data_IF_273592950930
#
_entry.id   IF_273592950930
#
_cell.length_a   1.000
_cell.length_b   1.000
_cell.length_c   1.000
_cell.angle_alpha   90.00
_cell.angle_beta   90.00
_cell.angle_gamma   90.00
#
_symmetry.space_group_name_H-M   'P 1'
#
loop_
_entity.id
_entity.type
_entity.pdbx_description
1 polymer ?
#
# COMPACT_ATOMS: atom_id res chain seq x y z
N UNK A 1 54.77 -49.88 -32.07
CA UNK A 1 54.62 -49.28 -31.02
C UNK A 1 55.01 -47.67 -31.07
N UNK A 2 54.06 -46.99 -30.87
CA UNK A 2 54.47 -45.61 -30.18
C UNK A 2 53.45 -45.51 -28.60
N UNK A 3 54.46 -44.85 -27.93
CA UNK A 3 54.37 -44.73 -26.33
C UNK A 3 53.55 -43.45 -25.78
N UNK A 4 51.77 -43.64 -25.86
CA UNK A 4 51.20 -42.52 -25.32
C UNK A 4 51.46 -41.69 -23.68
N UNK A 5 51.92 -40.50 -24.24
CA UNK A 5 52.05 -39.61 -23.15
C UNK A 5 50.78 -39.04 -22.93
N UNK A 6 50.15 -39.44 -21.30
CA UNK A 6 49.16 -38.96 -20.74
C UNK A 6 49.46 -37.23 -19.99
N UNK A 7 49.18 -36.44 -20.35
CA UNK A 7 49.64 -35.15 -19.57
C UNK A 7 48.33 -35.14 -18.99
N UNK A 8 48.40 -34.79 -17.78
CA UNK A 8 47.90 -34.73 -16.70
C UNK A 8 47.87 -32.79 -16.21
N UNK A 9 46.32 -32.48 -17.11
CA UNK A 9 46.21 -31.09 -16.85
C UNK A 9 45.34 -31.74 -15.32
N UNK A 10 45.96 -30.62 -14.11
CA UNK A 10 45.30 -30.35 -12.70
C UNK A 10 44.58 -29.23 -12.80
N UNK A 11 43.32 -29.04 -12.62
CA UNK A 11 42.64 -27.62 -12.92
C UNK A 11 43.18 -26.97 -11.30
N UNK A 12 44.25 -25.45 -11.49
CA UNK A 12 44.72 -24.98 -10.33
C UNK A 12 42.68 -23.87 -9.94
N UNK A 13 41.76 -24.64 -9.13
CA UNK A 13 40.62 -24.50 -8.45
C UNK A 13 41.54 -23.17 -8.01
N UNK A 14 41.41 -22.24 -8.03
CA UNK A 14 41.46 -20.40 -8.07
C UNK A 14 40.00 -20.43 -6.80
N UNK A 15 40.20 -20.87 -5.52
CA UNK A 15 39.32 -20.30 -4.60
C UNK A 15 38.65 -18.72 -4.46
N UNK A 16 38.33 -17.92 -5.17
CA UNK A 16 37.75 -16.69 -4.86
C UNK A 16 37.61 -16.97 -3.84
N UNK A 17 38.37 -16.28 -3.04
CA UNK A 17 37.45 -16.09 -1.40
C UNK A 17 36.77 -14.56 -1.79
N UNK A 18 35.36 -14.82 -2.01
CA UNK A 18 34.42 -13.74 -1.86
C UNK A 18 34.63 -13.32 -0.51
N UNK A 19 34.93 -12.45 0.23
CA UNK A 19 35.34 -11.64 1.22
C UNK A 19 33.04 -11.32 1.01
N UNK A 20 32.53 -11.47 2.07
CA UNK A 20 31.34 -10.81 2.42
C UNK A 20 31.52 -9.40 1.93
N UNK A 21 31.84 -8.52 1.10
CA UNK A 21 31.59 -7.56 0.93
C UNK A 21 30.23 -6.73 2.23
N UNK A 22 30.47 -6.45 3.38
CA UNK A 22 29.30 -6.00 4.08
C UNK A 22 28.66 -4.60 3.43
N UNK A 23 28.12 -5.14 2.59
CA UNK A 23 26.80 -4.21 1.74
C UNK A 23 26.11 -3.23 2.26
N UNK A 24 26.91 -2.22 2.75
CA UNK A 24 26.15 -1.32 3.36
C UNK A 24 25.13 -0.67 2.36
N UNK A 25 23.59 -0.82 3.08
CA UNK A 25 22.50 -0.58 2.40
C UNK A 25 22.25 0.85 2.38
N UNK A 26 22.25 1.17 1.28
CA UNK A 26 21.41 2.80 0.93
C UNK A 26 19.93 3.04 1.29
N UNK A 27 19.43 4.32 1.60
CA UNK A 27 18.28 4.35 1.28
C UNK A 27 17.00 3.28 0.45
N UNK A 28 17.90 3.88 -0.68
CA UNK A 28 16.64 3.21 -2.26
C UNK A 28 17.04 1.63 -2.33
N UNK A 29 17.73 0.93 -1.16
CA UNK A 29 17.60 -0.72 -0.90
C UNK A 29 16.25 -0.71 0.22
N UNK A 30 16.47 -0.09 1.00
CA UNK A 30 15.40 -0.07 1.92
C UNK A 30 13.85 0.17 0.88
N UNK A 31 13.95 1.16 0.54
CA UNK A 31 12.50 1.63 -0.04
C UNK A 31 12.45 0.45 -1.13
N UNK A 32 12.89 -0.05 -2.04
CA UNK A 32 12.99 -0.79 -2.82
C UNK A 32 12.49 -2.26 -2.68
N UNK A 33 13.06 -2.40 -1.26
CA UNK A 33 12.77 -3.95 -0.19
C UNK A 33 11.01 -3.42 0.24
N UNK A 34 10.84 -2.52 0.89
CA UNK A 34 9.67 -2.26 1.32
C UNK A 34 8.33 -2.21 0.44
N UNK A 35 8.79 -2.11 -0.83
CA UNK A 35 8.05 -1.97 -2.26
C UNK A 35 7.47 -3.19 -2.39
N UNK A 36 8.71 -4.06 -2.59
CA UNK A 36 8.44 -5.38 -2.85
C UNK A 36 7.51 -6.14 -2.10
N UNK A 37 8.10 -5.87 -0.99
CA UNK A 37 7.86 -7.01 0.56
C UNK A 37 6.02 -6.38 0.83
N UNK A 38 5.67 -5.44 0.55
CA UNK A 38 4.52 -4.88 0.83
C UNK A 38 3.56 -5.93 -0.05
N UNK A 39 2.48 -6.14 1.31
CA UNK A 39 1.30 -6.72 1.27
C UNK A 39 0.15 -6.38 0.30
N UNK A 40 -0.05 -4.86 0.42
CA UNK A 40 -1.10 -3.75 0.31
C UNK A 40 -0.50 -3.48 -2.03
N UNK A 41 0.56 -3.20 -1.94
CA UNK A 41 1.16 -3.51 -3.68
C UNK A 41 0.69 -4.42 -4.26
N UNK A 42 1.15 -5.96 -3.68
CA UNK A 42 0.68 -6.94 -3.98
C UNK A 42 -0.32 -7.78 -4.32
N UNK A 43 -1.37 -7.29 -3.31
CA UNK A 43 -2.73 -7.08 -2.88
C UNK A 43 -3.53 -6.66 -4.25
N UNK A 44 -2.76 -5.32 -4.76
CA UNK A 44 -3.57 -4.56 -5.52
C UNK A 44 -3.04 -4.78 -7.11
N UNK A 45 -1.68 -5.71 -7.06
CA UNK A 45 -1.39 -6.56 -8.63
C UNK A 45 -2.08 -7.91 -8.57
N UNK A 46 -2.34 -8.37 -7.59
CA UNK A 46 -3.48 -9.99 -7.71
C UNK A 46 -4.81 -9.54 -8.15
N UNK A 47 -5.65 -8.73 -7.52
CA UNK A 47 -6.84 -7.64 -8.28
C UNK A 47 -6.85 -7.30 -9.46
N UNK A 48 -5.80 -7.09 -9.79
CA UNK A 48 -5.46 -6.50 -11.28
C UNK A 48 -5.54 -7.94 -12.21
N UNK A 49 -4.41 -8.91 -11.57
CA UNK A 49 -4.80 -10.33 -12.40
C UNK A 49 -5.90 -10.90 -12.40
N UNK A 50 -6.83 -10.47 -11.07
CA UNK A 50 -8.48 -11.36 -10.90
C UNK A 50 -9.08 -10.08 -12.19
N UNK A 51 -9.24 -8.99 -12.37
CA UNK A 51 -9.93 -8.52 -13.15
C UNK A 51 -9.40 -8.95 -14.66
N UNK A 52 -8.22 -9.35 -14.92
CA UNK A 52 -8.21 -10.00 -16.15
C UNK A 52 -8.70 -11.59 -16.49
N UNK A 53 -8.87 -12.14 -15.16
CA UNK A 53 -9.40 -13.67 -15.65
C UNK A 53 -11.47 -13.33 -15.33
N UNK A 54 -11.96 -12.19 -14.93
CA UNK A 54 -13.10 -11.69 -14.74
C UNK A 54 -13.26 -11.55 -16.34
N UNK A 55 -12.39 -10.56 -16.90
CA UNK A 55 -12.97 -10.50 -18.39
C UNK A 55 -12.76 -11.69 -19.28
N UNK A 56 -12.04 -12.69 -19.10
CA UNK A 56 -12.30 -13.66 -19.80
C UNK A 56 -13.48 -14.58 -19.22
N UNK A 57 -13.96 -14.51 -18.19
CA UNK A 57 -15.15 -15.06 -17.72
C UNK A 57 -16.46 -14.42 -18.69
N UNK A 58 -16.01 -12.94 -18.27
CA UNK A 58 -17.41 -12.36 -19.04
C UNK A 58 -17.35 -12.33 -20.81
N UNK A 59 -16.15 -12.28 -20.98
CA UNK A 59 -16.17 -12.93 -22.70
C UNK A 59 -16.63 -14.32 -22.40
N UNK A 60 -16.21 -15.48 -22.40
CA UNK A 60 -17.33 -16.72 -22.16
C UNK A 60 -18.73 -16.63 -21.95
N UNK A 61 -19.01 -15.64 -20.74
CA UNK A 61 -20.23 -15.60 -21.18
C UNK A 61 -21.28 -14.70 -21.98
N UNK A 62 -20.40 -13.53 -22.89
CA UNK A 62 -21.12 -13.38 -23.72
C UNK A 62 -21.22 -13.67 -24.86
N UNK A 63 -20.24 -14.76 -25.30
CA UNK A 63 -19.87 -15.42 -26.57
C UNK A 63 -20.18 -16.51 -26.66
N UNK A 64 -20.23 -17.37 -25.76
CA UNK A 64 -20.20 -19.06 -25.37
C UNK A 64 -21.51 -19.10 -24.95
N UNK A 65 -21.96 -20.21 -25.92
CA UNK A 65 -23.19 -21.25 -25.51
C UNK A 65 -23.12 -21.42 -23.82
N UNK A 66 -24.19 -21.18 -23.19
CA UNK A 66 -24.25 -21.73 -21.85
C UNK A 66 -25.33 -23.21 -21.62
N UNK A 67 -24.61 -24.25 -20.85
CA UNK A 67 -25.57 -25.46 -21.02
C UNK A 67 -25.51 -25.15 -19.38
N UNK A 68 -26.87 -26.01 -19.10
CA UNK A 68 -27.40 -26.02 -17.90
C UNK A 68 -28.79 -27.01 -17.81
N UNK A 69 -28.61 -27.45 -16.54
CA UNK A 69 -29.93 -28.71 -16.27
C UNK A 69 -30.76 -27.99 -15.06
N UNK A 70 -31.84 -28.09 -15.69
CA UNK A 70 -32.60 -27.62 -14.85
C UNK A 70 -34.06 -29.08 -14.76
N UNK A 71 -34.21 -29.10 -12.90
CA UNK A 71 -35.56 -30.08 -12.67
C UNK A 71 -36.72 -29.35 -11.86
N UNK A 72 -37.74 -29.09 -12.32
CA UNK A 72 -39.25 -28.64 -11.85
C UNK A 72 -40.14 -29.40 -11.37
N UNK A 73 -40.96 -29.20 -10.26
CA UNK A 73 -41.74 -29.96 -10.00
C UNK A 73 -42.48 -28.85 -9.32
N UNK A 74 -44.04 -28.47 -10.29
CA UNK A 74 -44.93 -27.56 -9.84
C UNK A 74 -46.39 -27.73 -9.00
N UNK A 75 -46.95 -28.31 -7.78
CA UNK A 75 -48.19 -28.49 -7.64
C UNK A 75 -49.18 -27.42 -8.30
N UNK A 76 -49.89 -27.24 -8.51
CA UNK A 76 -51.17 -26.31 -9.23
C UNK A 76 -52.73 -26.83 -9.20
N UNK A 77 -53.17 -27.51 -7.80
CA UNK A 77 -54.37 -27.82 -7.48
C UNK A 77 -55.60 -26.70 -8.35
N UNK A 78 -56.54 -26.93 -8.08
CA UNK A 78 -57.90 -25.74 -8.98
C UNK A 78 -58.87 -25.66 -7.94
N UNK A 79 -59.61 -24.58 -7.90
CA UNK A 79 -60.61 -24.78 -7.22
C UNK A 79 -62.01 -24.98 -7.77
N UNK A 80 -62.64 -25.86 -8.38
CA UNK A 80 -64.00 -26.58 -9.39
C UNK A 80 -65.37 -26.12 -8.20
N UNK A 81 -66.12 -25.09 -8.82
CA UNK A 81 -67.28 -24.88 -8.46
C UNK A 81 -68.48 -25.46 -9.36
N UNK A 82 -68.07 -26.50 -9.88
CA UNK A 82 -69.14 -27.54 -10.59
C UNK A 82 -70.58 -27.61 -9.55
N UNK A 83 -71.60 -27.57 -10.11
CA UNK A 83 -73.17 -27.72 -9.41
C UNK A 83 -73.44 -27.72 -8.40
N UNK A 84 -72.70 -25.95 -8.01
CA UNK A 84 -72.95 -25.23 -6.77
C UNK A 84 -72.03 -25.62 -5.34
N UNK A 85 -71.15 -26.28 -5.56
CA UNK A 85 -70.26 -27.22 -4.69
C UNK A 85 -69.22 -26.59 -4.93
N UNK A 86 -68.31 -25.72 -4.09
CA UNK A 86 -66.87 -25.48 -4.35
C UNK A 86 -65.68 -26.71 -3.79
N UNK A 87 -64.94 -27.27 -4.57
CA UNK A 87 -64.33 -28.45 -4.26
C UNK A 87 -62.83 -28.20 -4.72
N UNK A 88 -61.75 -28.73 -3.93
CA UNK A 88 -60.23 -28.88 -4.58
C UNK A 88 -60.31 -29.74 -5.49
N UNK A 89 -59.82 -29.81 -6.65
CA UNK A 89 -59.73 -30.51 -7.56
C UNK A 89 -57.99 -30.66 -8.18
N UNK A 90 -57.76 -31.94 -8.60
CA UNK A 90 -56.06 -31.97 -9.09
C UNK A 90 -56.03 -31.73 -10.04
N UNK A 91 -57.04 -31.77 -10.96
CA UNK A 91 -57.20 -31.77 -12.57
C UNK A 91 -57.86 -30.78 -13.31
N UNK A 92 -58.14 -30.08 -14.16
CA UNK A 92 -59.14 -29.49 -14.63
C UNK A 92 -59.78 -30.06 -15.68
N UNK A 93 -59.27 -31.51 -16.00
CA UNK A 93 -60.78 -32.16 -17.05
C UNK A 93 -61.62 -32.59 -16.43
N UNK A 94 -62.85 -32.28 -17.18
CA UNK A 94 -63.91 -32.03 -16.61
C UNK A 94 -64.93 -31.04 -15.80
N UNK A 95 -64.01 -30.56 -15.24
CA UNK A 95 -64.31 -29.13 -14.65
C UNK A 95 -64.65 -28.11 -15.71
N UNK A 96 -66.13 -27.33 -15.27
CA UNK A 96 -66.78 -26.16 -16.63
C UNK A 96 -66.59 -24.80 -15.96
N UNK A 97 -66.29 -25.11 -14.41
CA UNK A 97 -66.30 -24.22 -13.39
C UNK A 97 -65.27 -23.99 -12.36
N UNK A 98 -64.19 -23.30 -13.16
CA UNK A 98 -62.97 -23.29 -11.80
C UNK A 98 -61.92 -22.00 -11.73
N UNK A 99 -61.38 -22.05 -10.67
CA UNK A 99 -59.95 -21.18 -10.64
C UNK A 99 -59.28 -21.82 -10.29
N UNK A 100 -57.80 -21.37 -11.28
CA UNK A 100 -56.87 -22.21 -10.99
C UNK A 100 -55.96 -21.88 -12.27
N UNK A 101 -54.86 -22.39 -12.10
CA UNK A 101 -54.29 -22.71 -13.54
C UNK A 101 -54.59 -23.72 -14.23
N UNK A 102 -54.89 -23.06 -15.85
CA UNK A 102 -55.60 -24.51 -16.64
C UNK A 102 -54.34 -25.53 -16.60
N UNK A 103 -53.70 -25.94 -16.15
CA UNK A 103 -52.84 -26.76 -16.17
C UNK A 103 -53.37 -28.35 -16.54
N UNK A 104 -53.23 -29.10 -17.21
CA UNK A 104 -54.42 -30.50 -17.18
C UNK A 104 -53.00 -31.28 -16.72
N UNK A 105 -53.35 -32.23 -15.95
CA UNK A 105 -52.64 -32.89 -14.39
C UNK A 105 -53.37 -34.05 -13.96
N UNK A 106 -52.74 -35.17 -13.96
CA UNK A 106 -52.83 -36.19 -13.28
C UNK A 106 -53.44 -35.96 -11.71
N UNK A 107 -52.56 -35.50 -10.98
CA UNK A 107 -52.34 -35.05 -9.22
C UNK A 107 -52.42 -34.24 -9.11
N UNK A 108 -52.61 -32.78 -10.14
CA UNK A 108 -52.44 -31.35 -9.27
C UNK A 108 -50.59 -31.19 -9.85
N UNK A 109 -49.82 -31.62 -10.39
CA UNK A 109 -48.32 -31.38 -10.68
C UNK A 109 -48.23 -31.61 -12.04
N UNK A 110 -47.34 -31.11 -12.43
CA UNK A 110 -45.80 -30.30 -13.89
C UNK A 110 -44.75 -31.43 -12.62
N UNK A 111 -44.30 -32.38 -13.91
CA UNK A 111 -42.99 -32.80 -14.02
C UNK A 111 -41.79 -31.93 -14.92
N UNK A 112 -40.94 -31.57 -14.72
CA UNK A 112 -39.85 -31.30 -15.61
C UNK A 112 -38.49 -31.53 -15.02
N UNK A 113 -37.65 -32.14 -16.36
CA UNK A 113 -36.46 -32.07 -16.54
C UNK A 113 -35.79 -31.86 -17.41
N UNK A 114 -34.99 -30.79 -17.85
CA UNK A 114 -34.69 -30.36 -19.21
C UNK A 114 -33.18 -30.13 -19.26
N UNK A 115 -32.50 -30.38 -19.95
CA UNK A 115 -31.13 -29.96 -20.60
C UNK A 115 -31.09 -28.62 -21.31
N UNK A 116 -31.06 -27.38 -20.70
CA UNK A 116 -30.78 -25.89 -21.88
C UNK A 116 -29.91 -25.52 -21.99
N UNK A 117 -29.64 -25.09 -23.25
CA UNK A 117 -28.51 -24.60 -24.21
C UNK A 117 -29.09 -23.16 -24.17
N UNK A 118 -28.29 -22.03 -23.93
CA UNK A 118 -29.07 -20.45 -24.37
C UNK A 118 -27.22 -20.12 -24.89
N UNK A 119 -27.93 -19.40 -25.92
CA UNK A 119 -26.36 -18.51 -26.48
C UNK A 119 -27.13 -17.26 -26.61
N UNK A 120 -26.08 -15.70 -25.59
CA UNK A 120 -26.49 -14.70 -26.30
C UNK A 120 -26.35 -14.20 -27.78
N UNK A 121 -26.92 -13.43 -28.02
CA UNK A 121 -26.59 -12.93 -29.65
C UNK A 121 -26.66 -11.06 -29.75
N UNK A 122 -25.52 -10.68 -30.58
CA UNK A 122 -25.21 -9.04 -30.81
C UNK A 122 -24.65 -8.86 -29.25
N UNK A 123 -24.13 -9.66 -28.79
CA UNK A 123 -23.96 -9.19 -26.73
C UNK A 123 -22.15 -7.78 -26.87
N UNK A 124 -21.74 -8.27 -28.04
CA UNK A 124 -20.32 -7.55 -28.55
C UNK A 124 -20.29 -6.02 -27.98
N UNK A 125 -21.41 -5.09 -28.05
CA UNK A 125 -21.33 -3.82 -27.14
C UNK A 125 -21.52 -3.84 -25.34
N UNK A 126 -21.91 -5.17 -25.13
CA UNK A 126 -22.80 -5.35 -23.67
C UNK A 126 -20.71 -5.81 -23.30
N UNK A 127 -20.34 -6.40 -23.88
CA UNK A 127 -19.04 -7.26 -23.59
C UNK A 127 -17.83 -5.92 -23.56
N UNK A 128 -17.91 -5.28 -24.65
CA UNK A 128 -17.31 -3.91 -24.55
C UNK A 128 -17.22 -3.24 -23.26
N UNK A 129 -18.31 -2.54 -23.22
CA UNK A 129 -18.86 -2.05 -22.19
C UNK A 129 -18.37 -2.58 -20.61
N UNK A 130 -18.25 -3.99 -20.72
CA UNK A 130 -17.81 -4.42 -19.25
C UNK A 130 -16.75 -4.50 -19.34
N UNK A 131 -15.95 -4.78 -20.42
CA UNK A 131 -14.78 -4.82 -20.32
C UNK A 131 -13.94 -3.12 -20.40
N UNK A 132 -14.84 -2.11 -20.81
CA UNK A 132 -14.27 -1.15 -20.18
C UNK A 132 -14.25 -0.82 -18.75
N UNK A 133 -15.43 -0.97 -18.34
CA UNK A 133 -14.91 -0.90 -16.58
C UNK A 133 -14.08 -1.74 -15.90
N UNK A 134 -13.87 -2.47 -16.21
CA UNK A 134 -12.81 -3.63 -15.57
C UNK A 134 -11.46 -3.08 -15.82
N UNK A 135 -11.27 -2.15 -16.97
CA UNK A 135 -10.12 -1.91 -17.26
C UNK A 135 -10.22 -0.50 -16.38
N UNK A 136 -11.32 -0.20 -16.66
CA UNK A 136 -10.98 1.38 -15.31
C UNK A 136 -10.26 0.94 -14.05
N UNK A 137 -11.22 -0.05 -13.47
CA UNK A 137 -10.57 -0.69 -11.90
C UNK A 137 -9.36 -1.03 -11.83
N UNK A 138 -9.09 -1.93 -12.98
CA UNK A 138 -7.62 -2.17 -12.85
C UNK A 138 -6.79 -0.94 -13.06
N UNK A 139 -7.04 0.20 -13.85
CA UNK A 139 -5.97 1.49 -13.99
C UNK A 139 -6.21 2.02 -11.82
N UNK A 140 -7.75 1.76 -11.55
CA UNK A 140 -7.77 2.35 -10.04
C UNK A 140 -6.74 1.54 -9.32
N UNK A 141 -6.61 0.34 -9.69
CA UNK A 141 -5.53 -0.39 -8.61
C UNK A 141 -4.22 -0.33 -8.86
N UNK A 142 -3.71 0.16 -10.23
CA UNK A 142 -2.45 0.26 -10.23
C UNK A 142 -2.27 1.78 -9.81
N UNK A 143 -2.76 2.47 -10.26
CA UNK A 143 -2.70 3.95 -9.39
C UNK A 143 -3.09 3.93 -8.01
N UNK A 144 -3.80 2.73 -7.07
CA UNK A 144 -3.60 2.67 -5.47
C UNK A 144 -1.97 1.99 -5.47
N UNK A 145 -1.74 1.32 -6.13
CA UNK A 145 -0.57 0.86 -5.76
C UNK A 145 0.65 1.72 -5.93
N UNK A 146 0.59 2.06 -7.23
CA UNK A 146 1.77 3.66 -7.11
C UNK A 146 1.35 4.70 -5.96
N UNK A 147 0.52 4.95 -5.61
CA UNK A 147 0.48 5.85 -4.06
C UNK A 147 0.80 4.98 -2.82
N UNK A 148 0.31 3.98 -2.66
CA UNK A 148 1.47 2.84 -1.51
C UNK A 148 2.54 2.62 -1.54
N UNK A 149 3.31 2.67 -3.08
CA UNK A 149 4.49 2.52 -3.04
C UNK A 149 5.04 4.14 -2.23
N UNK A 150 4.42 5.27 -3.20
CA UNK A 150 5.11 6.88 -2.70
C UNK A 150 4.49 6.72 -1.05
N UNK A 151 3.52 6.53 -0.30
CA UNK A 151 3.28 6.76 0.75
C UNK A 151 4.53 5.65 1.85
N UNK A 152 4.89 4.25 1.45
CA UNK A 152 6.12 3.79 2.05
C UNK A 152 7.50 4.43 1.84
N UNK A 153 8.14 4.98 0.55
CA UNK A 153 8.85 5.41 0.03
C UNK A 153 8.67 6.86 1.44
N UNK A 154 7.99 7.46 1.62
CA UNK A 154 7.98 8.40 2.29
C UNK A 154 8.08 8.25 4.21
N UNK A 155 7.90 6.98 4.55
CA UNK A 155 7.69 6.28 5.47
C UNK A 155 8.83 5.71 6.11
N UNK A 156 9.53 4.88 5.55
CA UNK A 156 11.15 3.79 4.86
C UNK A 156 12.04 5.82 4.59
N UNK A 157 11.84 6.50 4.40
CA UNK A 157 12.76 7.33 4.27
C UNK A 157 12.92 8.38 5.66
N UNK A 158 11.94 8.35 5.95
CA UNK A 158 11.80 9.16 7.16
C UNK A 158 12.57 8.51 8.97
N UNK A 159 12.13 6.90 8.32
CA UNK A 159 12.82 6.11 9.42
C UNK A 159 14.37 6.21 9.20
N UNK A 160 14.55 6.03 8.27
CA UNK A 160 16.19 5.93 7.94
C UNK A 160 16.84 7.13 8.13
N UNK A 161 16.44 8.45 8.00
CA UNK A 161 16.59 9.55 8.73
C UNK A 161 16.83 9.60 9.78
N UNK A 162 16.12 8.93 10.78
CA UNK A 162 15.75 9.11 11.77
C UNK A 162 16.93 7.96 12.90
N UNK A 163 16.68 6.82 12.11
CA UNK A 163 18.46 6.05 12.08
C UNK A 163 19.62 6.80 12.31
N UNK A 164 19.50 7.36 11.15
CA UNK A 164 21.24 8.34 10.32
C UNK A 164 21.01 9.42 11.89
N UNK A 165 20.29 10.09 12.21
CA UNK A 165 20.43 10.80 13.34
C UNK A 165 21.00 10.13 14.69
N UNK A 166 20.34 9.06 15.20
CA UNK A 166 20.51 8.28 15.64
C UNK A 166 22.28 7.79 15.97
N UNK A 167 22.66 7.72 15.11
CA UNK A 167 23.96 7.00 14.76
C UNK A 167 25.11 8.30 14.68
N UNK A 168 24.52 9.03 14.29
CA UNK A 168 25.37 10.81 14.34
C UNK A 168 25.39 10.99 15.51
N UNK A 169 24.75 10.91 16.54
CA UNK A 169 24.32 11.07 18.07
C UNK A 169 25.68 10.02 18.87
N UNK A 170 25.14 8.69 18.52
CA UNK A 170 26.34 7.94 19.13
C UNK A 170 27.67 7.98 18.83
N UNK A 171 28.23 8.28 17.75
CA UNK A 171 29.24 8.69 17.20
C UNK A 171 30.07 9.91 18.03
N UNK A 172 29.05 10.81 18.13
CA UNK A 172 29.28 12.28 18.64
C UNK A 172 29.54 11.87 20.21
N UNK A 173 28.51 11.21 20.84
CA UNK A 173 28.69 10.95 22.31
C UNK A 173 29.74 9.84 22.75
N UNK A 174 30.03 9.29 21.36
CA UNK A 174 31.34 7.99 21.76
C UNK A 174 32.71 8.57 21.43
N UNK A 175 32.72 9.60 21.03
CA UNK A 175 33.84 10.79 20.97
C UNK A 175 34.15 11.75 22.19
N UNK A 176 32.97 11.96 22.90
CA UNK A 176 33.15 12.59 23.96
C UNK A 176 33.24 11.71 25.04
N UNK A 177 33.09 11.06 25.40
CA UNK A 177 33.09 9.62 26.41
C UNK A 177 34.95 9.34 26.06
N UNK A 178 35.73 8.90 24.83
CA UNK A 178 36.91 9.21 24.63
C UNK A 178 37.45 10.51 25.19
N UNK A 179 37.02 11.53 24.70
CA UNK A 179 37.97 12.85 25.17
C UNK A 179 37.50 13.16 26.95
N UNK A 180 36.65 12.44 27.14
CA UNK A 180 36.54 12.98 29.08
C UNK A 180 37.64 11.95 29.12
N UNK A 181 37.80 10.46 28.79
CA UNK A 181 38.79 8.88 29.50
C UNK A 181 40.30 10.06 29.54
N UNK A 182 40.03 10.37 28.01
CA UNK A 182 42.04 10.97 27.94
C UNK A 182 42.00 12.11 29.14
N UNK A 183 40.86 12.97 29.25
CA UNK A 183 40.92 14.43 30.07
C UNK A 183 41.26 13.47 31.73
N UNK A 184 40.42 12.60 31.97
CA UNK A 184 40.62 11.74 33.36
C UNK A 184 42.24 11.44 33.19
N UNK A 185 42.32 10.64 32.74
CA UNK A 185 44.24 10.70 32.42
C UNK A 185 45.04 11.87 32.91
N UNK A 186 45.16 12.74 32.13
CA UNK A 186 45.57 14.37 32.61
C UNK A 186 45.11 14.58 33.83
N UNK A 187 44.30 14.90 34.15
CA UNK A 187 43.85 15.15 35.31
C UNK A 187 44.18 14.35 36.78
N UNK A 188 43.98 12.95 36.51
CA UNK A 188 44.87 12.47 37.14
C UNK A 188 46.35 12.93 38.27
N UNK A 189 47.69 12.90 37.12
CA UNK A 189 48.22 13.19 36.67
C UNK A 189 48.78 15.21 37.75
N UNK A 190 47.91 16.19 37.46
CA UNK A 190 47.32 17.26 37.76
C UNK A 190 47.19 17.21 39.08
N UNK A 191 46.36 16.17 39.90
CA UNK A 191 46.07 16.43 41.30
C UNK A 191 47.20 15.64 42.17
N UNK A 192 48.21 14.39 41.43
CA UNK A 192 49.28 14.16 42.21
C UNK A 192 50.32 15.25 41.78
N UNK A 193 50.53 16.13 41.15
CA UNK A 193 51.79 17.26 41.15
C UNK A 193 50.88 18.31 41.93
N UNK A 194 49.46 18.14 42.68
CA UNK A 194 49.11 18.82 43.77
C UNK A 194 48.17 20.95 42.69
N UNK A 195 48.26 20.29 41.42
CA UNK A 195 47.68 21.18 40.73
C UNK A 195 46.39 21.37 40.79
N UNK A 196 45.88 20.72 40.92
CA UNK A 196 44.22 20.41 41.29
C UNK A 196 43.81 19.49 42.33
N UNK A 197 42.54 19.43 42.72
CA UNK A 197 41.90 19.14 43.96
C UNK A 197 41.12 17.33 43.55
N UNK A 198 41.56 16.57 44.41
CA UNK A 198 40.69 14.78 44.55
C UNK A 198 39.39 15.85 43.76
N UNK A 199 38.55 16.30 44.62
CA UNK A 199 37.40 16.81 44.27
C UNK A 199 37.44 16.84 42.57
N UNK A 200 37.91 17.99 42.13
CA UNK A 200 37.73 17.53 40.24
C UNK A 200 37.75 16.42 39.99
N UNK A 201 38.95 15.60 40.11
CA UNK A 201 39.00 14.79 39.28
C UNK A 201 37.39 13.79 40.07
N UNK A 202 36.94 14.15 40.65
CA UNK A 202 35.64 13.41 41.26
C UNK A 202 34.80 13.52 40.02
N UNK A 203 34.52 15.18 40.23
CA UNK A 203 33.41 15.88 39.07
C UNK A 203 33.51 15.34 37.49
N UNK A 204 34.68 15.20 37.35
CA UNK A 204 35.18 14.78 35.72
C UNK A 204 34.76 13.34 35.57
N UNK A 205 35.09 12.14 36.63
CA UNK A 205 34.30 11.00 36.83
C UNK A 205 33.43 11.17 36.60
N UNK A 206 32.66 11.85 37.18
CA UNK A 206 31.03 11.63 37.49
C UNK A 206 30.66 11.96 35.78
N UNK A 207 30.90 13.53 35.49
CA UNK A 207 30.66 13.60 33.99
C UNK A 207 31.05 12.81 32.61
N UNK A 208 32.53 11.94 33.25
CA UNK A 208 32.31 10.66 32.02
C UNK A 208 31.35 9.45 32.70
N UNK A 209 31.13 9.20 33.51
CA UNK A 209 29.59 8.42 33.48
C UNK A 209 28.10 8.85 32.98
N UNK A 210 28.12 10.20 33.53
CA UNK A 210 26.97 10.42 32.54
C UNK A 210 27.22 10.64 30.91
N UNK A 211 27.99 11.03 30.50
CA UNK A 211 27.95 10.59 29.29
C UNK A 211 28.12 9.05 28.19
N UNK A 212 29.04 8.02 29.25
CA UNK A 212 28.16 7.33 29.28
C UNK A 212 27.15 6.05 29.28
N UNK A 213 26.41 6.77 30.26
CA UNK A 213 25.27 6.45 30.40
C UNK A 213 23.99 6.88 29.22
N UNK A 214 24.47 8.38 29.01
CA UNK A 214 23.98 9.14 27.58
C UNK A 214 24.24 7.30 26.42
N UNK A 215 25.50 7.41 26.34
CA UNK A 215 26.00 6.42 25.12
C UNK A 215 25.20 5.22 25.22
N UNK A 216 25.16 4.57 26.23
CA UNK A 216 23.92 3.82 25.79
C UNK A 216 22.64 3.40 26.01
N UNK A 217 22.21 4.58 26.32
CA UNK A 217 20.86 4.96 26.12
C UNK A 217 20.53 5.19 24.61
N UNK A 218 21.17 6.47 23.53
CA UNK A 218 21.62 6.24 22.14
C UNK A 218 21.83 5.25 21.71
N UNK A 219 22.54 4.27 21.81
CA UNK A 219 22.75 3.09 21.44
C UNK A 219 21.55 1.71 21.13
N UNK A 220 20.67 1.74 22.80
CA UNK A 220 19.70 1.28 22.68
C UNK A 220 18.40 2.00 21.54
N UNK A 221 18.90 3.20 21.33
CA UNK A 221 17.51 4.12 20.79
C UNK A 221 18.07 3.46 18.90
N UNK A 222 19.13 3.79 18.98
CA UNK A 222 19.81 3.40 17.06
C UNK A 222 19.17 1.83 16.75
N UNK A 223 19.55 1.11 18.04
CA UNK A 223 18.76 -0.53 17.74
C UNK A 223 17.49 -0.81 17.71
N UNK A 224 16.93 0.10 18.34
CA UNK A 224 15.30 -0.05 18.44
C UNK A 224 15.08 0.78 16.77
N UNK A 225 15.49 1.64 16.38
CA UNK A 225 14.79 2.51 15.35
C UNK A 225 14.87 1.73 14.21
N UNK A 226 16.59 1.09 14.00
CA UNK A 226 17.27 0.38 12.70
C UNK A 226 15.79 -0.84 12.75
N UNK A 227 15.52 -1.79 13.91
CA UNK A 227 14.48 -2.36 13.70
C UNK A 227 13.49 -2.26 13.43
N UNK A 228 13.14 -1.07 13.71
CA UNK A 228 11.60 -0.22 13.14
C UNK A 228 11.92 -0.17 11.73
N UNK A 229 13.10 0.08 10.94
CA UNK A 229 13.25 0.01 9.71
C UNK A 229 13.37 -1.01 9.28
N UNK A 230 13.58 -2.17 9.52
CA UNK A 230 13.61 -3.79 9.19
C UNK A 230 12.07 -3.82 9.16
N UNK A 231 11.61 -4.01 10.26
CA UNK A 231 10.01 -3.81 10.37
C UNK A 231 9.00 -3.53 9.51
N UNK A 232 9.46 -1.84 9.07
CA UNK A 232 8.91 -1.48 7.95
C UNK A 232 9.22 -1.74 6.38
N UNK A 233 10.16 -2.60 6.49
CA UNK A 233 10.88 -3.15 5.04
C UNK A 233 10.17 -4.66 4.62
N UNK A 234 9.71 -5.11 5.87
CA UNK A 234 9.99 -6.04 5.71
C UNK A 234 10.80 -7.54 5.77
N UNK A 235 11.81 -6.88 6.20
CA UNK A 235 13.18 -7.67 6.41
C UNK A 235 13.52 -8.01 7.99
N UNK A 236 13.60 -9.54 8.05
CA UNK A 236 13.64 -10.37 8.80
C UNK A 236 14.80 -10.55 9.46
N UNK A 237 16.23 -9.82 9.05
CA UNK A 237 17.23 -9.85 9.39
C UNK A 237 17.16 -8.73 10.68
N UNK A 238 17.96 -9.17 11.61
CA UNK A 238 18.25 -8.36 13.17
C UNK A 238 20.00 -7.92 12.99
N UNK A 239 20.64 -8.26 11.98
CA UNK A 239 22.10 -7.92 12.29
C UNK A 239 22.09 -6.29 12.38
N UNK A 240 22.81 -5.61 12.84
CA UNK A 240 23.11 -4.21 12.69
C UNK A 240 23.72 -3.72 11.78
N UNK A 241 23.07 -3.02 10.58
CA UNK A 241 24.33 -2.99 9.54
C UNK A 241 24.07 -1.45 9.48
N UNK A 242 25.94 -0.65 9.26
CA UNK A 242 25.94 0.85 9.39
C UNK A 242 25.14 0.97 8.23
N UNK A 243 24.58 2.46 8.26
CA UNK A 243 23.83 3.22 7.22
C UNK A 243 24.47 4.27 6.42
N UNK A 244 24.71 4.10 5.32
CA UNK A 244 25.21 5.24 4.48
C UNK A 244 24.56 6.53 4.54
N UNK A 245 25.38 7.49 4.80
CA UNK A 245 24.81 9.03 4.87
C UNK A 245 23.66 8.76 3.75
N UNK A 246 22.77 9.78 4.05
CA UNK A 246 21.81 10.62 2.87
C UNK A 246 20.98 12.09 2.96
N UNK A 247 21.45 12.99 1.50
CA UNK A 247 21.27 13.58 1.61
C UNK A 247 20.07 13.62 0.93
N UNK A 248 18.88 14.31 1.04
CA UNK A 248 17.58 14.80 0.45
C UNK A 248 17.60 16.24 -0.25
N UNK A 249 17.55 16.08 -1.54
CA UNK A 249 17.08 16.95 -2.21
C UNK A 249 15.74 17.86 -2.63
N UNK A 250 15.26 18.87 -2.55
CA UNK A 250 14.39 19.31 -2.35
C UNK A 250 13.75 18.67 -4.30
N UNK A 251 12.68 18.26 -5.16
CA UNK A 251 12.65 17.69 -6.29
C UNK A 251 11.63 18.69 -6.74
N UNK A 252 12.22 18.91 -7.98
CA UNK A 252 11.11 19.65 -9.06
C UNK A 252 10.15 19.51 -9.33
N UNK A 253 8.87 19.88 -9.68
CA UNK A 253 7.38 19.70 -9.85
C UNK A 253 7.48 19.01 -11.04
N UNK A 254 6.48 17.56 -10.91
CA UNK A 254 6.09 16.77 -11.60
C UNK A 254 5.04 17.14 -12.57
N UNK A 255 4.85 16.82 -13.66
CA UNK A 255 3.69 17.45 -14.41
C UNK A 255 2.54 16.11 -14.33
N UNK A 256 2.63 15.58 -13.98
CA UNK A 256 1.83 14.07 -13.82
C UNK A 256 1.74 13.57 -12.11
N UNK A 257 0.93 14.35 -11.76
CA UNK A 257 0.41 13.17 -10.05
C UNK A 257 -0.31 12.37 -9.89
N UNK A 258 0.24 11.03 -9.39
CA UNK A 258 -0.74 10.53 -9.37
C UNK A 258 -1.82 10.52 -8.25
N UNK A 259 -1.94 11.94 -7.18
CA UNK A 259 -2.53 12.23 -5.95
C UNK A 259 -4.02 12.59 -7.51
N UNK A 260 -3.99 13.24 -8.46
CA UNK A 260 -4.95 13.82 -9.48
C UNK A 260 -5.27 13.07 -10.92
N UNK A 261 -4.64 12.11 -10.84
CA UNK A 261 -4.77 10.87 -11.49
C UNK A 261 -6.06 10.54 -11.02
N UNK A 262 -5.78 9.94 -9.34
CA UNK A 262 -6.65 9.28 -8.71
C UNK A 262 -9.03 10.00 -8.96
N UNK A 263 -8.60 10.88 -9.01
CA UNK A 263 -9.36 11.72 -8.53
C UNK A 263 -10.43 11.60 -10.68
N UNK A 264 -9.62 11.14 -11.26
CA UNK A 264 -9.81 11.54 -12.85
C UNK A 264 -10.27 9.99 -12.89
N UNK A 265 -9.38 9.11 -12.74
CA UNK A 265 -10.14 7.60 -12.88
C UNK A 265 -11.39 7.60 -11.69
N UNK A 266 -11.91 8.19 -10.21
CA UNK A 266 -12.62 7.83 -9.83
C UNK A 266 -13.67 8.64 -10.35
N UNK A 267 -13.85 9.45 -11.40
CA UNK A 267 -14.53 10.59 -12.33
C UNK A 267 -14.91 9.22 -13.53
N UNK A 268 -14.41 9.29 -14.07
CA UNK A 268 -14.13 7.79 -15.66
C UNK A 268 -15.41 6.32 -14.82
N UNK A 269 -14.89 5.79 -13.38
CA UNK A 269 -15.46 4.98 -12.80
C UNK A 269 -16.67 5.23 -12.74
N UNK A 270 -17.58 6.32 -12.50
CA UNK A 270 -18.44 6.38 -12.30
C UNK A 270 -19.20 6.67 -13.50
N UNK A 271 -18.62 7.07 -14.83
CA UNK A 271 -19.29 7.47 -15.99
C UNK A 271 -19.02 5.78 -16.78
N UNK A 272 -18.17 4.90 -16.29
CA UNK A 272 -18.30 3.53 -16.74
C UNK A 272 -19.45 2.77 -16.10
N UNK A 273 -19.55 2.90 -15.20
CA UNK A 273 -20.70 2.86 -14.03
C UNK A 273 -22.30 2.61 -14.46
N UNK A 274 -22.36 4.37 -14.95
CA UNK A 274 -23.34 4.89 -15.74
C UNK A 274 -23.66 3.96 -17.39
N UNK A 275 -22.72 3.91 -17.60
CA UNK A 275 -22.51 2.81 -18.72
C UNK A 275 -23.10 1.04 -19.13
N UNK A 276 -22.79 1.11 -17.96
CA UNK A 276 -23.28 -0.48 -17.45
C UNK A 276 -24.55 -0.73 -17.18
N UNK A 277 -25.06 0.38 -16.19
CA UNK A 277 -26.62 0.96 -15.97
C UNK A 277 -27.32 0.97 -17.28
N UNK A 278 -27.11 1.41 -18.15
CA UNK A 278 -27.90 1.88 -19.64
C UNK A 278 -28.02 0.41 -20.63
N UNK A 279 -27.11 -0.59 -19.89
CA UNK A 279 -26.99 -1.84 -20.79
C UNK A 279 -28.70 -2.55 -20.78
N UNK A 280 -29.00 -2.10 -19.19
CA UNK A 280 -30.49 -3.20 -19.50
C UNK A 280 -31.49 -2.54 -20.42
N UNK A 281 -31.12 -1.30 -21.09
CA UNK A 281 -32.26 -0.67 -22.25
C UNK A 281 -31.73 -1.13 -23.51
N UNK A 282 -30.46 -2.03 -23.44
CA UNK A 282 -30.46 -2.14 -25.27
C UNK A 282 -31.02 -3.33 -24.98
N UNK A 283 -31.64 -3.79 -26.32
CA UNK A 283 -32.53 -5.44 -26.59
C UNK A 283 -31.28 -6.31 -26.32
N UNK A 284 -31.81 -7.42 -25.91
CA UNK A 284 -31.61 -8.60 -25.43
C UNK A 284 -32.27 -9.93 -26.27
N UNK A 285 -30.88 -10.02 -27.22
CA UNK A 285 -31.21 -11.37 -27.85
C UNK A 285 -30.48 -12.55 -27.62
N UNK A 286 -31.09 -13.70 -27.66
CA UNK A 286 -30.87 -15.16 -27.21
C UNK A 286 -31.42 -15.83 -27.99
N UNK A 287 -30.77 -16.56 -28.67
CA UNK A 287 -31.35 -18.17 -29.40
C UNK A 287 -31.19 -19.29 -27.85
N UNK A 288 -32.22 -20.00 -27.51
CA UNK A 288 -32.29 -21.22 -26.96
C UNK A 288 -32.52 -22.25 -27.27
N UNK A 289 -32.13 -23.54 -26.55
CA UNK A 289 -32.31 -24.81 -27.20
C UNK A 289 -32.53 -25.90 -26.09
N UNK A 290 -33.95 -26.20 -25.79
CA UNK A 290 -33.94 -27.82 -24.50
C UNK A 290 -34.40 -28.92 -24.81
N UNK A 291 -33.56 -29.52 -24.03
CA UNK A 291 -34.26 -31.01 -24.40
C UNK A 291 -34.38 -32.21 -22.93
N UNK A 292 -35.19 -32.77 -23.03
CA UNK A 292 -36.08 -33.08 -21.80
C UNK A 292 -37.08 -33.61 -21.81
N UNK A 293 -37.63 -33.94 -20.46
CA UNK A 293 -38.61 -34.26 -20.17
C UNK A 293 -39.56 -32.76 -19.56
N UNK A 294 -40.97 -33.25 -19.95
CA UNK A 294 -41.75 -32.24 -19.29
C UNK A 294 -43.15 -33.23 -19.78
N UNK A 295 -43.52 -33.29 -18.86
CA UNK A 295 -45.41 -33.53 -18.57
C UNK A 295 -45.85 -33.32 -17.37
N UNK A 296 -47.24 -33.87 -17.34
CA UNK A 296 -48.38 -33.12 -16.44
C UNK A 296 -49.10 -34.99 -15.72
N UNK A 297 -48.14 -35.88 -16.66
CA UNK A 297 -48.78 -36.93 -16.13
C UNK A 297 -47.78 -37.81 -15.97
N UNK A 298 -47.75 -38.70 -14.35
CA UNK A 298 -46.81 -39.14 -14.27
C UNK A 298 -46.72 -40.80 -14.65
N UNK A 299 -47.32 -41.59 -14.81
CA UNK A 299 -47.35 -42.70 -15.80
C UNK A 299 -46.82 -42.38 -17.49
N UNK A 300 -46.10 -43.07 -17.30
CA UNK A 300 -45.10 -43.30 -18.62
C UNK A 300 -44.58 -42.09 -19.30
N UNK A 301 -43.67 -41.01 -18.10
CA UNK A 301 -43.88 -40.09 -18.08
C UNK A 301 -42.11 -39.74 -19.10
N UNK A 302 -41.33 -40.89 -18.68
CA UNK A 302 -40.26 -41.50 -19.72
C UNK A 302 -40.32 -41.29 -21.07
N UNK A 303 -41.62 -41.25 -21.30
CA UNK A 303 -42.16 -40.99 -22.87
C UNK A 303 -42.59 -39.72 -23.41
N UNK A 304 -42.25 -38.85 -22.55
CA UNK A 304 -42.54 -37.24 -22.69
C UNK A 304 -40.90 -36.49 -22.59
N UNK A 305 -39.94 -37.08 -23.48
CA UNK A 305 -38.97 -36.71 -23.98
C UNK A 305 -39.07 -35.27 -25.19
N UNK A 306 -38.65 -34.71 -25.15
CA UNK A 306 -39.34 -33.53 -26.23
C UNK A 306 -37.78 -32.57 -26.44
N UNK A 307 -37.60 -31.66 -27.55
CA UNK A 307 -36.92 -30.98 -27.79
C UNK A 307 -37.78 -29.80 -28.33
N UNK A 308 -37.22 -28.65 -27.81
CA UNK A 308 -37.83 -27.06 -28.10
C UNK A 308 -36.47 -25.78 -28.54
N UNK A 309 -36.50 -25.27 -29.19
CA UNK A 309 -35.46 -24.10 -29.83
C UNK A 309 -36.28 -22.90 -30.14
N UNK A 310 -35.72 -21.67 -29.95
CA UNK A 310 -36.49 -21.02 -30.19
C UNK A 310 -35.71 -19.23 -29.84
N UNK A 311 -35.81 -18.37 -30.03
CA UNK A 311 -35.45 -17.20 -30.04
C UNK A 311 -36.22 -16.38 -28.96
N UNK A 312 -34.83 -15.62 -27.88
CA UNK A 312 -36.10 -14.88 -26.74
C UNK A 312 -35.16 -13.66 -26.97
N UNK A 313 -36.13 -12.44 -27.08
CA UNK A 313 -36.01 -10.87 -27.41
C UNK A 313 -36.78 -10.50 -25.85
N UNK A 314 -35.39 -9.57 -25.24
CA UNK A 314 -35.96 -8.82 -24.25
C UNK A 314 -35.81 -7.28 -24.33
N UNK A 315 -36.65 -6.62 -24.02
CA UNK A 315 -36.33 -5.26 -24.04
C UNK A 315 -36.83 -4.17 -22.81
N UNK A 316 -36.43 -3.74 -22.17
CA UNK A 316 -37.00 -2.23 -21.18
C UNK A 316 -37.71 -0.89 -21.88
N UNK A 317 -38.94 -1.10 -21.72
CA UNK A 317 -39.59 0.19 -22.68
C UNK A 317 -39.68 1.58 -21.41
N UNK A 318 -39.92 0.60 -20.14
CA UNK A 318 -40.48 1.76 -18.82
C UNK A 318 -39.86 1.13 -17.80
N UNK A 319 -39.14 2.00 -17.03
CA UNK A 319 -38.44 1.86 -15.52
C UNK A 319 -38.79 2.30 -14.37
N UNK A 320 -39.78 3.12 -14.40
CA UNK A 320 -40.10 4.11 -13.40
C UNK A 320 -39.16 5.36 -13.44
N UNK A 321 -38.64 5.70 -14.44
CA UNK A 321 -37.59 6.75 -14.49
C UNK A 321 -35.75 6.41 -14.05
N UNK A 322 -35.60 5.05 -13.88
CA UNK A 322 -34.56 4.53 -13.21
C UNK A 322 -33.22 5.40 -13.56
N UNK A 323 -33.28 5.65 -15.36
CA UNK A 323 -32.24 5.93 -15.79
C UNK A 323 -32.30 7.30 -15.42
N UNK A 324 -33.10 8.17 -15.39
CA UNK A 324 -32.50 9.76 -15.51
C UNK A 324 -31.90 9.81 -13.94
N UNK A 325 -32.95 8.84 -12.90
CA UNK A 325 -33.00 9.16 -11.41
C UNK A 325 -31.32 8.49 -11.45
N UNK A 326 -30.89 7.35 -11.82
CA UNK A 326 -29.26 7.48 -11.98
C UNK A 326 -27.88 8.21 -12.72
N UNK A 327 -28.84 8.94 -13.53
CA UNK A 327 -28.20 9.97 -14.42
C UNK A 327 -27.73 11.02 -13.08
N UNK A 328 -28.55 11.67 -12.32
CA UNK A 328 -28.79 12.59 -11.73
C UNK A 328 -27.47 12.23 -10.76
N UNK A 329 -28.06 10.83 -9.76
CA UNK A 329 -27.17 10.46 -8.84
C UNK A 329 -25.44 10.64 -9.11
N UNK A 330 -24.92 9.66 -10.72
CA UNK A 330 -23.87 10.09 -10.79
C UNK A 330 -23.73 11.72 -11.34
N UNK A 331 -24.35 12.69 -11.62
CA UNK A 331 -24.05 13.74 -11.87
C UNK A 331 -23.62 14.43 -10.22
N UNK A 332 -24.69 14.16 -9.21
CA UNK A 332 -23.93 14.51 -7.75
C UNK A 332 -22.35 14.10 -7.14
N UNK A 333 -22.33 12.54 -7.59
CA UNK A 333 -21.46 11.86 -7.34
C UNK A 333 -20.14 12.60 -8.33
N UNK A 334 -20.28 12.72 -9.15
CA UNK A 334 -18.77 13.87 -10.05
C UNK A 334 -19.01 15.05 -9.54
N UNK A 335 -19.92 15.71 -8.69
CA UNK A 335 -19.61 17.31 -8.12
C UNK A 335 -18.83 17.23 -6.90
N UNK A 336 -18.98 16.17 -6.42
CA UNK A 336 -18.56 15.81 -4.74
C UNK A 336 -17.09 15.32 -5.02
N UNK A 337 -16.53 14.92 -6.26
CA UNK A 337 -15.17 14.39 -6.72
C UNK A 337 -14.62 15.51 -6.99
N UNK A 338 -15.11 16.48 -7.90
CA UNK A 338 -14.66 17.66 -8.12
C UNK A 338 -14.58 18.67 -7.13
N UNK A 339 -14.90 18.52 -5.98
CA UNK A 339 -14.92 19.12 -4.66
C UNK A 339 -13.76 18.31 -4.00
N UNK A 340 -13.76 17.38 -3.85
CA UNK A 340 -12.23 16.86 -3.37
C UNK A 340 -10.71 17.00 -4.17
N UNK A 341 -10.72 17.28 -5.40
CA UNK A 341 -9.83 17.66 -6.19
C UNK A 341 -9.54 19.03 -5.76
N UNK A 342 -10.52 19.82 -6.21
CA UNK A 342 -10.12 21.43 -5.14
C UNK A 342 -9.81 21.44 -4.26
N UNK A 343 -10.32 20.95 -3.23
CA UNK A 343 -9.77 21.10 -1.33
C UNK A 343 -8.34 20.33 -1.64
N UNK A 344 -8.39 19.74 -2.16
CA UNK A 344 -6.75 18.78 -2.31
C UNK A 344 -5.73 19.64 -2.82
N UNK A 345 -6.01 20.48 -4.32
CA UNK A 345 -4.90 20.90 -4.70
C UNK A 345 -4.62 22.46 -3.80
N UNK A 346 -5.95 22.83 -3.59
CA UNK A 346 -5.96 24.40 -2.24
C UNK A 346 -4.96 23.55 -0.95
N UNK A 347 -5.27 23.12 -0.24
CA UNK A 347 -4.79 22.35 0.68
C UNK A 347 -3.34 21.96 0.04
N UNK A 348 -3.00 21.30 -0.73
CA UNK A 348 -1.52 21.03 -1.14
C UNK A 348 -0.98 22.03 -1.23
N UNK A 349 -1.39 23.39 -2.19
CA UNK A 349 -0.70 24.76 -2.21
C UNK A 349 -0.22 24.97 -1.27
N UNK A 350 -1.01 25.23 0.13
CA UNK A 350 -0.64 25.41 1.16
C UNK A 350 0.48 24.84 2.21
N UNK A 351 0.15 23.58 2.26
CA UNK A 351 1.33 22.46 2.90
C UNK A 351 2.78 23.03 2.12
N UNK A 352 3.07 22.95 1.26
CA UNK A 352 4.00 23.08 0.05
C UNK A 352 4.42 24.48 0.65
N UNK A 353 3.60 25.35 0.79
CA UNK A 353 4.24 26.87 0.96
C UNK A 353 4.47 26.56 2.37
N UNK A 354 4.27 25.81 3.70
CA UNK A 354 4.21 25.73 4.89
C UNK A 354 5.55 25.71 5.10
N UNK A 355 5.98 24.20 4.38
CA UNK A 355 6.64 23.68 4.39
C UNK A 355 8.16 24.18 4.05
N UNK A 356 8.31 25.27 3.17
CA UNK A 356 9.58 25.74 2.46
C UNK A 356 9.31 27.04 3.55
N UNK A 357 8.16 27.78 3.97
CA UNK A 357 9.04 28.59 5.13
C UNK A 357 9.83 28.10 6.24
N UNK A 358 9.01 26.89 6.39
CA UNK A 358 10.04 26.31 7.88
C UNK A 358 11.16 25.43 7.22
N UNK A 359 11.25 24.96 6.40
CA UNK A 359 13.29 24.85 5.68
C UNK A 359 14.28 26.23 5.62
N UNK A 360 13.20 27.39 5.14
CA UNK A 360 13.89 28.58 5.46
C UNK A 360 14.45 29.12 7.04
N UNK A 361 13.63 28.19 7.80
CA UNK A 361 13.70 28.63 8.91
C UNK A 361 14.84 28.08 9.93
N UNK A 362 14.85 26.48 9.24
CA UNK A 362 15.77 25.26 9.34
C UNK A 362 16.97 25.91 8.84
N UNK A 363 17.14 26.45 8.02
CA UNK A 363 18.95 26.61 7.12
C UNK A 363 18.97 27.87 8.39
N UNK A 364 18.58 29.03 8.64
CA UNK A 364 18.76 30.17 9.39
C UNK A 364 19.68 29.44 10.77
N UNK A 365 18.85 28.58 11.55
CA UNK A 365 19.08 27.90 12.60
C UNK A 365 20.32 27.27 12.73
N UNK A 366 20.48 26.37 11.51
CA UNK A 366 21.33 25.41 11.50
C UNK A 366 22.73 26.42 11.40
N UNK A 367 22.95 27.60 10.68
CA UNK A 367 23.94 28.33 10.23
C UNK A 367 24.18 29.03 11.38
N UNK A 368 22.86 29.45 12.55
CA UNK A 368 23.47 29.73 13.42
C UNK A 368 24.04 28.62 14.44
N UNK A 369 23.89 27.58 15.07
CA UNK A 369 24.21 26.19 15.35
C UNK A 369 25.72 25.57 14.99
N UNK A 370 26.21 26.36 13.90
CA UNK A 370 27.53 25.48 12.97
C UNK A 370 28.24 26.90 13.53
N UNK A 371 28.09 28.32 13.70
CA UNK A 371 28.57 28.77 14.16
C UNK A 371 29.24 28.97 15.43
N UNK A 372 28.12 28.40 16.15
CA UNK A 372 28.72 28.54 17.81
C UNK A 372 28.97 27.47 18.17
N UNK A 373 29.14 26.21 17.41
CA UNK A 373 29.88 25.07 16.89
C UNK A 373 31.49 25.22 17.03
N UNK A 374 31.83 26.66 16.07
CA UNK A 374 33.54 26.52 16.03
C UNK A 374 33.57 27.60 16.82
N UNK A 375 32.54 28.60 17.59
CA UNK A 375 33.34 29.53 18.50
C UNK A 375 33.18 28.41 19.73
N UNK A 376 32.66 27.35 19.82
CA UNK A 376 32.75 26.26 20.99
C UNK A 376 34.29 26.18 21.16
N UNK A 377 35.10 25.21 19.57
CA UNK A 377 36.54 24.67 19.42
C UNK A 377 37.19 25.41 19.83
N UNK A 378 37.19 26.82 19.64
CA UNK A 378 38.08 28.22 19.51
C UNK A 378 38.15 27.89 21.20
N UNK A 379 36.91 28.10 22.07
CA UNK A 379 37.00 28.08 23.39
C UNK A 379 37.94 27.01 24.35
N UNK A 380 37.32 25.91 23.78
CA UNK A 380 37.31 24.31 24.36
C UNK A 380 38.95 24.59 23.76
N UNK A 381 39.82 24.99 23.35
CA UNK A 381 41.28 24.49 22.59
C UNK A 381 41.97 25.58 23.17
N UNK A 382 41.26 26.84 23.95
CA UNK A 382 41.75 27.99 24.64
C UNK A 382 41.93 27.37 25.91
N UNK A 383 40.88 26.75 26.62
CA UNK A 383 40.87 26.84 27.78
C UNK A 383 41.57 25.12 28.26
N UNK A 384 42.02 23.99 27.38
CA UNK A 384 42.77 22.94 27.33
C UNK A 384 44.07 23.40 27.34
N UNK A 385 44.85 24.77 27.57
CA UNK A 385 46.07 25.37 27.49
C UNK A 385 46.44 25.61 29.23
N UNK A 386 44.56 26.32 29.46
CA UNK A 386 44.73 27.15 30.42
C UNK A 386 44.60 25.91 31.90
N UNK A 387 43.82 24.97 31.52
CA UNK A 387 44.12 23.68 32.84
C UNK A 387 45.24 23.11 32.80
N UNK A 388 46.33 23.05 32.07
CA UNK A 388 47.51 22.71 32.45
C UNK A 388 48.24 23.65 33.09
N UNK A 389 48.19 24.78 32.75
CA UNK A 389 48.94 25.97 33.65
C UNK A 389 47.94 25.93 35.08
N UNK A 390 47.25 25.12 35.25
CA UNK A 390 46.31 25.53 36.72
C UNK A 390 45.56 27.00 36.64
N UNK A 391 45.34 27.61 35.37
CA UNK A 391 44.64 29.02 35.46
C UNK A 391 43.28 29.47 35.47
N UNK A 392 42.80 27.88 34.92
CA UNK A 392 40.99 27.36 34.63
C UNK A 392 40.56 26.65 35.83
N UNK A 393 39.51 26.88 35.81
CA UNK A 393 38.51 25.66 37.24
C UNK A 393 38.22 24.55 36.28
N UNK A 394 38.30 23.30 36.62
CA UNK A 394 37.83 22.28 36.07
C UNK A 394 35.84 22.58 35.80
N UNK A 395 35.30 22.88 36.50
CA UNK A 395 33.98 22.92 36.57
C UNK A 395 33.58 24.23 35.24
N UNK A 396 34.29 24.76 34.97
CA UNK A 396 34.58 26.10 33.40
C UNK A 396 34.19 25.08 32.51
N UNK A 397 35.66 24.14 32.55
CA UNK A 397 36.06 23.11 31.15
C UNK A 397 35.10 22.40 30.83
N UNK A 398 34.17 21.90 32.28
CA UNK A 398 33.12 21.12 31.69
C UNK A 398 32.02 21.44 31.37
N UNK A 399 31.74 22.50 31.96
CA UNK A 399 30.37 23.60 31.20
C UNK A 399 30.40 23.83 30.50
N UNK A 400 31.49 24.24 29.38
CA UNK A 400 31.65 24.48 28.15
C UNK A 400 31.77 23.20 27.10
N UNK A 401 32.57 22.03 27.84
CA UNK A 401 32.11 20.99 27.02
C UNK A 401 30.54 20.41 26.94
N UNK A 402 29.61 20.50 28.28
CA UNK A 402 28.21 20.45 28.22
C UNK A 402 27.74 20.60 27.32
N UNK A 403 28.06 22.17 26.86
CA UNK A 403 27.27 23.56 26.57
C UNK A 403 27.49 23.27 24.86
N UNK A 404 28.81 22.95 24.43
CA UNK A 404 28.99 22.41 23.37
C UNK A 404 28.57 20.85 22.51
N UNK A 405 28.41 20.20 24.02
CA UNK A 405 27.84 19.11 23.26
C UNK A 405 26.40 18.98 23.39
N UNK A 406 25.44 19.93 24.14
CA UNK A 406 24.03 20.15 23.77
C UNK A 406 24.26 20.69 22.75
N UNK A 407 24.81 22.03 21.67
CA UNK A 407 24.29 22.82 20.72
C UNK A 407 24.52 21.80 19.77
N UNK A 408 25.80 20.61 19.83
CA UNK A 408 26.13 19.77 19.00
C UNK A 408 24.49 18.36 18.57
N UNK A 409 24.37 18.24 19.66
CA UNK A 409 22.94 17.44 19.72
C UNK A 409 22.12 17.93 18.84
N UNK A 410 21.48 19.42 19.50
CA UNK A 410 20.68 20.12 18.69
C UNK A 410 20.95 20.84 17.39
N UNK A 411 22.13 20.75 16.87
CA UNK A 411 22.29 20.76 15.79
C UNK A 411 22.07 19.53 14.89
N UNK A 412 22.37 18.54 15.23
CA UNK A 412 21.73 17.16 14.28
C UNK A 412 20.66 17.05 14.76
N UNK A 413 19.67 17.58 15.50
CA UNK A 413 18.00 17.15 15.46
C UNK A 413 17.73 18.14 14.42
N UNK A 414 18.14 19.15 14.47
CA UNK A 414 18.06 20.50 13.69
C UNK A 414 18.47 19.70 12.02
N UNK A 415 19.23 19.44 11.82
CA UNK A 415 19.68 18.88 10.56
C UNK A 415 18.71 17.73 10.43
N UNK A 416 18.39 16.64 10.81
CA UNK A 416 17.62 15.34 10.81
C UNK A 416 15.90 16.32 10.39
N UNK A 417 15.98 17.09 11.27
CA UNK A 417 13.72 17.86 11.07
C UNK A 417 14.04 18.59 10.07
N UNK A 418 15.45 19.34 9.08
CA UNK A 418 15.16 19.45 7.49
C UNK A 418 15.20 18.33 6.89
N UNK A 419 15.92 17.37 6.61
CA UNK A 419 15.66 16.47 5.67
C UNK A 419 14.47 15.63 5.56
N UNK A 420 13.65 15.32 7.22
CA UNK A 420 12.12 15.19 7.29
C UNK A 420 11.09 16.09 6.62
N UNK A 421 11.50 17.36 6.86
CA UNK A 421 10.60 18.64 5.81
C UNK A 421 11.06 18.32 4.62
N UNK A 422 12.22 18.17 4.20
CA UNK A 422 12.42 18.05 2.32
C UNK A 422 11.76 16.68 2.02
N UNK A 423 11.58 15.57 3.00
CA UNK A 423 10.85 14.48 2.83
C UNK A 423 9.53 14.58 2.45
N UNK A 424 9.07 15.42 3.24
CA UNK A 424 7.77 15.90 3.70
C UNK A 424 7.47 16.67 2.23
N UNK A 425 8.25 17.74 1.67
CA UNK A 425 7.68 18.75 0.61
C UNK A 425 8.02 17.69 -0.87
N UNK A 426 8.88 16.63 -1.03
CA UNK A 426 8.91 16.15 -1.96
C UNK A 426 7.88 14.79 -1.79
N UNK A 427 7.17 14.43 -1.27
CA UNK A 427 5.87 13.79 -0.94
C UNK A 427 4.76 14.48 -1.52
N UNK A 428 4.58 15.47 -1.32
CA UNK A 428 3.38 16.26 -1.70
C UNK A 428 3.58 17.50 -3.08
N UNK A 429 4.73 17.14 -3.19
CA UNK A 429 5.01 17.89 -4.81
C UNK A 429 5.07 16.49 -5.99
N UNK A 430 5.35 15.20 -5.34
CA UNK A 430 5.05 14.28 -6.29
C UNK A 430 4.13 14.15 -7.79
#
# INVERSE_FOLDING_TARGET
MPINRFLLLIPLLVILHHQPLSAQHDLNYYIATAQQNSPLIKDNGNLVSANQFEAERLRALYTKPQLSATAAYSFAPILSNDNGRTRLDLNSVGAEKYVGYDIASSNGGTYQALLNLIQPLFSEQRLKTTQEQLVVGSQILQNNAKLTAHDLEKIVTDQYILCLQDYKLANYTEGMVKLLLEQRDLFRKLVESSIYKQSDLSLLNIEYQNFLAQLAQIKANTRRDFFDLNILCGINDTTYLPLLNAELILNGRLENSAYLQKYRLDSLNLATQQKIFELKYKPQLSWFANAGLNGVYVPNFYRRFGLSAGLNLSYTFYDGHQKEINQDRITVLQKSISAYRENFLSQNSVRKTKILNELQSYTERLAIAEQQLKDYDVLINAYKREIISGQLTIVNYLNTLKNRALVQRDYTLLSSQQQLLINAYNYWNW
#
